data_IF_689382294657
#
_entry.id   IF_689382294657
#
_cell.length_a   1.000
_cell.length_b   1.000
_cell.length_c   1.000
_cell.angle_alpha   90.00
_cell.angle_beta   90.00
_cell.angle_gamma   90.00
#
_symmetry.space_group_name_H-M   'P 1'
#
loop_
_entity.id
_entity.type
_entity.pdbx_description
1 polymer ?
#
# COMPACT_ATOMS: atom_id res chain seq x y z
N UNK A 1 -3.70 11.08 -21.01
CA UNK A 1 -3.13 10.53 -19.81
C UNK A 1 -4.00 9.41 -19.29
N UNK A 2 -4.04 8.32 -19.35
CA UNK A 2 -4.62 7.02 -18.37
C UNK A 2 -4.82 7.46 -16.86
N UNK A 3 -5.63 8.03 -16.00
CA UNK A 3 -5.74 7.85 -14.64
C UNK A 3 -4.58 7.35 -13.54
N UNK A 4 -3.93 6.90 -13.08
CA UNK A 4 -3.24 5.89 -12.30
C UNK A 4 -4.43 5.31 -11.46
N UNK A 5 -4.59 4.05 -12.03
CA UNK A 5 -5.21 2.95 -11.49
C UNK A 5 -4.81 2.53 -9.65
N UNK A 6 -5.32 2.82 -8.79
CA UNK A 6 -4.56 2.41 -6.95
C UNK A 6 -4.29 0.99 -7.49
N UNK A 7 -2.87 0.55 -7.14
CA UNK A 7 -2.02 -0.36 -7.35
C UNK A 7 -1.78 -1.11 -9.12
N UNK A 8 -2.10 -0.09 -9.46
CA UNK A 8 -1.57 -0.44 -11.16
C UNK A 8 0.08 -0.27 -10.71
N UNK A 9 0.94 -0.76 -11.68
CA UNK A 9 2.16 -0.61 -12.18
C UNK A 9 1.99 1.10 -13.06
N UNK A 10 3.46 1.75 -13.08
CA UNK A 10 3.15 3.00 -13.76
C UNK A 10 4.07 2.25 -15.15
N UNK A 11 3.08 2.04 -16.04
CA UNK A 11 3.22 1.44 -17.96
C UNK A 11 3.87 2.76 -18.53
N UNK A 12 5.06 2.24 -18.91
CA UNK A 12 6.36 3.36 -19.99
C UNK A 12 5.51 3.39 -20.87
N UNK A 13 5.03 5.23 -21.34
CA UNK A 13 4.89 5.60 -22.41
C UNK A 13 5.43 5.09 -23.65
N UNK A 14 4.84 4.62 -24.74
CA UNK A 14 5.40 4.38 -25.73
C UNK A 14 6.46 4.80 -26.65
N UNK A 15 7.43 4.89 -26.79
CA UNK A 15 8.58 6.05 -27.14
C UNK A 15 9.79 6.68 -26.43
N UNK A 16 9.68 6.72 -25.17
CA UNK A 16 10.25 7.05 -24.09
C UNK A 16 11.82 6.47 -23.87
N UNK A 17 12.98 7.17 -24.04
CA UNK A 17 13.96 7.37 -24.03
C UNK A 17 14.68 6.27 -22.67
N UNK A 18 15.59 4.88 -22.91
CA UNK A 18 15.61 4.04 -22.17
C UNK A 18 16.14 4.34 -20.15
N UNK A 19 16.30 5.35 -20.80
CA UNK A 19 16.85 6.52 -19.30
C UNK A 19 15.70 6.95 -18.52
N UNK A 20 14.70 7.63 -19.39
CA UNK A 20 13.55 8.08 -18.42
C UNK A 20 12.77 6.80 -17.99
N UNK A 21 12.58 5.77 -18.86
CA UNK A 21 12.28 4.44 -18.52
C UNK A 21 12.47 4.00 -17.20
N UNK A 22 13.96 3.78 -17.10
CA UNK A 22 14.74 3.31 -15.73
C UNK A 22 14.36 4.17 -14.23
N UNK A 23 14.11 5.43 -14.75
CA UNK A 23 13.82 6.59 -13.42
C UNK A 23 12.62 6.53 -12.89
N UNK A 24 11.61 6.20 -14.24
CA UNK A 24 10.35 6.02 -14.05
C UNK A 24 9.74 4.58 -13.27
N UNK A 25 10.80 3.43 -13.24
CA UNK A 25 10.78 2.43 -12.79
C UNK A 25 11.34 2.61 -11.22
N UNK A 26 12.10 3.51 -10.90
CA UNK A 26 13.10 3.20 -9.74
C UNK A 26 11.70 4.43 -8.52
N UNK A 27 10.54 5.26 -9.34
CA UNK A 27 10.41 5.94 -8.86
C UNK A 27 8.71 5.42 -8.38
N UNK A 28 8.02 4.41 -8.97
CA UNK A 28 7.38 3.93 -8.72
C UNK A 28 7.02 3.14 -7.39
N UNK A 29 6.20 3.23 -6.48
CA UNK A 29 6.08 2.85 -4.59
C UNK A 29 5.81 1.33 -5.33
N UNK A 30 4.91 0.67 -6.01
CA UNK A 30 4.58 -0.28 -5.67
C UNK A 30 5.69 -1.52 -6.26
N UNK A 31 6.66 -1.18 -7.05
CA UNK A 31 7.52 -1.79 -6.91
C UNK A 31 8.24 -1.81 -5.62
N UNK A 32 8.81 -1.00 -5.22
CA UNK A 32 9.24 -0.84 -3.55
C UNK A 32 8.77 -1.85 -2.65
N UNK A 33 7.68 -1.95 -2.52
CA UNK A 33 6.77 -2.70 -1.98
C UNK A 33 6.77 -4.43 -1.97
N UNK A 34 6.66 -4.94 -3.75
CA UNK A 34 7.29 -5.76 -4.42
C UNK A 34 8.75 -6.56 -3.63
N UNK A 35 9.69 -5.90 -3.81
CA UNK A 35 11.06 -5.76 -3.64
C UNK A 35 11.66 -6.10 -2.38
N UNK A 36 10.58 -5.50 -0.92
CA UNK A 36 10.53 -5.48 0.18
C UNK A 36 9.81 -7.07 0.13
N UNK A 37 8.79 -7.31 -0.48
CA UNK A 37 8.39 -8.18 0.02
C UNK A 37 9.13 -9.74 -0.50
N UNK A 38 9.95 -9.70 -1.52
CA UNK A 38 10.70 -10.54 -2.14
C UNK A 38 11.73 -10.67 -1.01
N UNK A 39 11.87 -9.43 -0.55
CA UNK A 39 13.53 -9.52 0.17
C UNK A 39 12.99 -10.56 2.02
N UNK A 40 11.71 -9.74 2.18
CA UNK A 40 11.42 -11.00 3.34
C UNK A 40 10.67 -12.21 3.57
N UNK A 41 10.17 -12.41 1.99
CA UNK A 41 9.48 -13.48 1.95
C UNK A 41 11.53 -14.24 1.55
N UNK A 42 11.49 -14.47 0.94
CA UNK A 42 13.12 -14.83 0.54
C UNK A 42 13.77 -15.87 1.39
N UNK A 43 13.91 -15.43 2.89
CA UNK A 43 14.69 -16.60 3.91
C UNK A 43 13.51 -16.96 4.45
N UNK A 44 11.86 -16.81 4.27
CA UNK A 44 10.70 -17.61 4.67
C UNK A 44 11.23 -19.01 4.16
N UNK A 45 11.19 -18.86 2.65
CA UNK A 45 11.51 -19.54 1.41
C UNK A 45 12.41 -20.61 1.75
N UNK A 46 13.64 -19.87 2.09
CA UNK A 46 15.11 -20.75 2.10
C UNK A 46 14.76 -21.67 3.36
N UNK A 47 14.00 -21.24 4.79
CA UNK A 47 14.49 -21.89 5.43
C UNK A 47 13.33 -23.21 5.81
N UNK A 48 12.01 -22.52 5.00
CA UNK A 48 10.97 -23.38 4.44
C UNK A 48 11.55 -25.25 3.77
N UNK A 49 12.46 -24.24 2.11
CA UNK A 49 13.03 -25.12 1.51
C UNK A 49 13.94 -26.15 2.48
N UNK A 50 15.00 -25.69 3.11
CA UNK A 50 16.11 -26.47 4.15
C UNK A 50 15.23 -27.24 4.67
N UNK A 51 14.15 -26.86 5.85
CA UNK A 51 13.75 -27.84 6.62
C UNK A 51 12.66 -29.23 5.70
N UNK A 52 12.26 -28.90 4.70
CA UNK A 52 11.75 -29.66 3.63
C UNK A 52 12.37 -30.91 3.19
N UNK A 53 13.86 -30.69 2.47
CA UNK A 53 15.09 -31.56 2.16
C UNK A 53 15.57 -31.44 3.22
N UNK A 54 15.74 -31.45 4.53
CA UNK A 54 16.28 -31.79 5.43
C UNK A 54 15.69 -32.87 6.22
N UNK A 55 14.05 -33.00 6.33
CA UNK A 55 13.21 -33.71 6.90
C UNK A 55 13.19 -35.00 5.61
N UNK A 56 13.06 -35.09 3.83
CA UNK A 56 13.20 -35.84 3.14
C UNK A 56 13.92 -36.43 3.45
N UNK A 57 15.49 -35.99 3.37
CA UNK A 57 16.86 -36.45 3.35
C UNK A 57 17.08 -37.22 4.18
N UNK A 58 16.64 -37.02 5.61
CA UNK A 58 16.97 -38.19 6.69
C UNK A 58 16.11 -39.22 6.86
N UNK A 59 14.71 -39.03 6.57
CA UNK A 59 13.71 -40.18 6.20
C UNK A 59 14.29 -41.51 5.23
N UNK A 60 15.06 -40.38 3.92
CA UNK A 60 15.09 -41.68 3.22
C UNK A 60 16.50 -42.52 3.39
N UNK A 61 17.80 -41.57 3.80
CA UNK A 61 18.75 -41.76 4.78
C UNK A 61 18.52 -42.97 5.51
N UNK A 62 17.48 -42.61 6.51
CA UNK A 62 17.58 -43.83 7.65
C UNK A 62 16.58 -44.85 6.91
N UNK A 63 15.90 -45.03 6.14
CA UNK A 63 15.59 -45.94 5.59
C UNK A 63 16.23 -46.81 4.70
N UNK A 64 17.16 -46.37 4.00
CA UNK A 64 18.14 -47.09 3.29
C UNK A 64 19.30 -47.05 3.71
N UNK A 65 19.40 -46.78 5.16
CA UNK A 65 21.07 -46.56 5.43
C UNK A 65 21.58 -48.28 6.12
N UNK A 66 20.33 -49.33 6.63
CA UNK A 66 20.51 -50.74 6.98
C UNK A 66 20.61 -51.44 5.54
N UNK A 67 20.66 -50.85 4.18
CA UNK A 67 20.69 -51.97 3.06
C UNK A 67 21.90 -51.43 2.63
N UNK A 68 22.04 -50.24 2.59
CA UNK A 68 23.64 -49.61 2.81
C UNK A 68 24.68 -50.32 3.90
N UNK A 69 24.06 -50.41 4.82
CA UNK A 69 24.92 -51.41 5.86
C UNK A 69 25.51 -52.77 5.75
N UNK A 70 24.16 -53.11 5.19
CA UNK A 70 24.52 -54.72 4.83
C UNK A 70 25.23 -54.76 3.59
N UNK A 71 24.95 -54.08 2.70
CA UNK A 71 25.70 -54.16 1.30
C UNK A 71 27.32 -54.20 1.45
N UNK A 72 27.69 -53.00 1.96
CA UNK A 72 28.75 -52.67 2.50
C UNK A 72 29.87 -53.62 3.22
N UNK A 73 29.07 -54.01 4.28
CA UNK A 73 29.58 -55.29 5.41
C UNK A 73 30.09 -57.17 4.36
N UNK A 74 28.86 -56.75 3.40
CA UNK A 74 28.52 -58.54 2.55
C UNK A 74 30.23 -58.17 1.66
N UNK A 75 30.31 -56.78 0.95
CA UNK A 75 30.91 -56.79 -0.13
C UNK A 75 32.37 -56.16 0.30
N UNK A 76 32.90 -55.33 0.52
CA UNK A 76 33.69 -55.11 1.23
C UNK A 76 34.75 -55.69 2.53
N UNK A 77 36.40 -56.30 1.97
CA UNK A 77 36.79 -56.71 3.83
C UNK A 77 37.24 -56.19 4.56
N UNK A 78 36.61 -56.41 5.74
CA UNK A 78 36.61 -56.05 6.71
C UNK A 78 37.65 -54.57 7.22
N UNK A 79 38.88 -54.88 6.50
CA UNK A 79 39.94 -54.39 6.61
C UNK A 79 40.15 -53.03 6.39
N UNK A 80 39.17 -52.33 5.34
CA UNK A 80 39.04 -51.64 4.39
C UNK A 80 38.53 -49.96 5.07
N UNK A 81 37.64 -50.45 5.99
CA UNK A 81 36.96 -49.31 6.84
C UNK A 81 36.35 -49.31 8.06
N UNK A 82 36.92 -49.45 9.47
CA UNK A 82 36.42 -49.55 10.41
C UNK A 82 35.20 -48.39 10.96
N UNK A 83 34.06 -48.98 10.43
CA UNK A 83 32.90 -48.29 11.00
C UNK A 83 33.10 -47.39 12.10
N UNK A 84 32.57 -46.18 11.95
CA UNK A 84 32.62 -45.45 13.13
C UNK A 84 31.12 -45.31 12.90
N UNK A 85 29.95 -46.57 13.20
CA UNK A 85 28.83 -45.57 13.29
C UNK A 85 28.29 -45.36 15.00
N UNK A 86 27.35 -44.95 15.38
CA UNK A 86 26.87 -44.32 16.89
C UNK A 86 27.04 -45.47 17.89
N UNK A 87 26.76 -46.66 16.98
CA UNK A 87 26.95 -48.01 18.15
C UNK A 87 28.13 -48.84 18.31
N UNK A 88 29.11 -48.07 17.53
CA UNK A 88 30.95 -47.63 17.92
C UNK A 88 31.20 -46.95 18.79
N UNK A 89 30.73 -45.55 18.99
CA UNK A 89 30.84 -44.54 19.65
C UNK A 89 30.59 -44.97 21.05
N UNK A 90 29.20 -45.43 21.16
CA UNK A 90 28.62 -46.46 22.29
C UNK A 90 28.80 -47.37 23.29
N UNK A 91 29.62 -47.92 22.29
CA UNK A 91 30.52 -49.48 22.69
C UNK A 91 29.66 -50.49 22.70
N UNK A 92 28.50 -50.23 21.86
CA UNK A 92 27.59 -51.42 22.29
C UNK A 92 28.26 -52.84 20.75
N UNK A 93 27.62 -53.55 21.45
CA UNK A 93 28.11 -55.23 21.01
C UNK A 93 26.44 -55.63 20.56
N UNK A 94 26.44 -56.48 19.74
CA UNK A 94 27.13 -56.43 18.23
C UNK A 94 26.63 -55.03 17.30
N UNK A 95 27.59 -54.25 17.37
CA UNK A 95 27.85 -53.00 16.60
C UNK A 95 26.20 -52.58 15.50
N UNK A 96 26.43 -53.97 14.23
CA UNK A 96 25.58 -53.34 13.29
C UNK A 96 23.82 -54.01 13.71
N UNK A 97 23.73 -54.47 14.47
CA UNK A 97 22.20 -54.47 14.75
C UNK A 97 21.60 -53.36 15.79
N UNK A 98 22.57 -52.69 16.35
CA UNK A 98 22.27 -51.22 17.15
C UNK A 98 21.69 -49.88 16.07
N UNK A 99 23.46 -49.77 15.22
CA UNK A 99 23.01 -48.87 14.47
C UNK A 99 21.37 -49.43 13.45
N UNK A 100 21.88 -50.47 12.81
CA UNK A 100 20.44 -50.61 11.77
C UNK A 100 19.17 -50.22 12.93
N UNK A 101 19.14 -50.29 13.75
CA UNK A 101 17.64 -50.15 14.65
C UNK A 101 17.59 -48.72 15.13
N UNK A 102 18.53 -48.08 15.17
CA UNK A 102 18.68 -46.45 15.31
C UNK A 102 18.19 -45.93 13.99
N UNK A 103 18.92 -46.03 12.52
CA UNK A 103 18.44 -45.70 11.62
C UNK A 103 17.47 -46.07 10.98
N UNK A 104 17.17 -47.31 11.28
CA UNK A 104 15.20 -47.19 10.82
C UNK A 104 14.44 -46.82 11.60
N UNK A 105 14.63 -46.29 13.14
CA UNK A 105 13.90 -45.97 14.16
C UNK A 105 14.11 -44.31 13.92
N UNK A 106 14.65 -43.68 13.58
CA UNK A 106 15.09 -42.56 12.74
C UNK A 106 14.25 -42.12 11.36
N UNK A 107 14.42 -42.93 10.80
CA UNK A 107 13.76 -43.42 9.07
C UNK A 107 12.35 -43.26 9.44
N UNK A 108 12.22 -43.66 10.48
CA UNK A 108 10.72 -44.20 10.13
C UNK A 108 9.88 -42.71 11.35
N UNK A 109 10.36 -42.26 12.13
CA UNK A 109 9.64 -41.12 12.83
C UNK A 109 9.95 -40.04 12.00
N UNK A 110 11.36 -40.13 11.67
CA UNK A 110 11.01 -38.85 10.64
C UNK A 110 10.27 -39.17 8.87
N UNK A 111 9.49 -40.10 8.82
CA UNK A 111 8.93 -40.70 7.80
C UNK A 111 7.60 -40.20 7.98
N UNK A 112 6.78 -40.50 9.75
CA UNK A 112 5.94 -40.32 9.89
C UNK A 112 5.63 -38.98 10.59
N UNK A 113 6.76 -37.86 10.23
CA UNK A 113 6.43 -36.92 10.98
C UNK A 113 6.36 -36.32 9.53
N UNK A 114 6.86 -35.92 8.74
CA UNK A 114 7.26 -35.75 7.33
C UNK A 114 6.11 -35.17 7.16
N UNK A 115 4.74 -35.57 6.68
CA UNK A 115 3.45 -35.30 6.09
C UNK A 115 2.76 -34.20 7.12
N UNK A 116 3.25 -34.41 8.56
CA UNK A 116 2.87 -33.51 9.16
C UNK A 116 3.48 -32.19 9.08
N UNK A 117 5.06 -32.10 9.37
CA UNK A 117 5.61 -31.02 9.06
C UNK A 117 5.48 -29.95 7.57
N UNK A 118 5.37 -30.89 6.39
CA UNK A 118 4.99 -30.40 5.26
C UNK A 118 3.64 -29.29 5.41
N UNK A 119 2.52 -30.30 5.87
CA UNK A 119 1.43 -29.53 5.77
C UNK A 119 1.42 -28.36 6.63
N UNK A 120 2.30 -28.32 8.03
CA UNK A 120 2.26 -27.10 8.70
C UNK A 120 3.00 -26.46 7.84
N UNK A 121 4.02 -26.25 7.21
CA UNK A 121 4.82 -25.53 6.71
C UNK A 121 4.05 -25.03 5.16
N UNK A 122 3.34 -25.58 5.12
CA UNK A 122 2.11 -25.19 3.25
C UNK A 122 1.16 -24.40 4.34
N UNK A 123 0.59 -24.66 5.47
CA UNK A 123 -0.35 -23.86 5.88
C UNK A 123 0.43 -22.52 6.15
N UNK A 124 1.73 -22.60 6.87
CA UNK A 124 2.32 -21.33 7.54
C UNK A 124 2.44 -20.17 6.02
N UNK A 125 3.13 -20.88 4.88
CA UNK A 125 3.04 -19.96 3.81
C UNK A 125 1.97 -19.88 3.01
N UNK A 126 1.15 -20.52 3.24
CA UNK A 126 -0.51 -19.80 2.87
C UNK A 126 -1.02 -18.82 3.40
N UNK A 127 -0.69 -18.43 5.21
CA UNK A 127 -1.31 -17.78 6.10
C UNK A 127 -0.76 -16.51 5.53
N UNK A 128 0.92 -16.87 5.33
CA UNK A 128 1.54 -15.30 5.00
C UNK A 128 0.97 -14.24 3.45
N UNK A 129 0.62 -15.68 2.53
CA UNK A 129 -0.01 -14.85 1.20
C UNK A 129 -1.54 -14.51 1.59
N UNK A 130 -2.13 -14.71 2.59
CA UNK A 130 -3.19 -14.31 2.81
C UNK A 130 -3.31 -13.49 3.60
N UNK A 131 -2.52 -12.80 4.41
CA UNK A 131 -2.31 -11.88 5.21
C UNK A 131 -1.63 -10.45 4.63
N UNK A 132 -1.01 -11.20 3.67
CA UNK A 132 -0.41 -10.18 2.33
C UNK A 132 -1.52 -9.17 1.51
N UNK A 133 -2.24 -10.42 1.29
CA UNK A 133 -2.88 -9.77 -0.10
C UNK A 133 -4.65 -8.88 0.85
N UNK A 134 -4.66 -9.67 1.94
CA UNK A 134 -5.89 -8.79 3.18
C UNK A 134 -4.77 -7.19 3.20
N UNK A 135 -3.75 -7.09 3.55
CA UNK A 135 -2.61 -5.62 3.58
C UNK A 135 -3.26 -4.41 2.64
N UNK A 136 -2.62 -5.45 1.47
CA UNK A 136 -2.86 -4.75 -0.18
C UNK A 136 -4.24 -4.29 -0.63
N UNK A 137 -5.46 -5.18 -0.02
CA UNK A 137 -6.82 -4.61 -0.53
C UNK A 137 -6.49 -3.73 0.63
N UNK A 138 -6.76 -3.48 1.79
CA UNK A 138 -6.95 -1.99 2.60
C UNK A 138 -6.36 -0.82 2.60
N UNK A 139 -4.64 -1.31 1.97
CA UNK A 139 -4.22 0.03 1.60
C UNK A 139 -4.71 0.61 0.21
N UNK A 140 -5.05 -0.75 -0.65
CA UNK A 140 -5.96 -0.28 -1.92
C UNK A 140 -7.13 0.80 -1.78
N UNK A 141 -7.88 0.62 -0.40
CA UNK A 141 -8.88 0.89 -0.35
C UNK A 141 -8.56 2.07 0.32
N UNK A 142 -7.78 2.48 0.99
CA UNK A 142 -7.52 3.93 1.53
C UNK A 142 -7.39 4.61 0.72
N UNK A 143 -6.86 4.65 -0.21
CA UNK A 143 -6.25 5.50 -1.70
C UNK A 143 -7.23 5.58 -2.13
N UNK A 144 -7.82 4.87 -2.12
CA UNK A 144 -9.04 5.03 -3.68
C UNK A 144 -9.98 5.89 -2.77
N UNK A 145 -10.32 5.74 -1.38
CA UNK A 145 -10.87 6.95 -0.52
C UNK A 145 -10.13 8.02 -0.46
N UNK A 146 -8.90 7.94 -0.45
CA UNK A 146 -8.23 9.28 -0.24
C UNK A 146 -8.76 10.54 -1.88
N UNK A 147 -8.16 9.59 -2.73
CA UNK A 147 -7.87 9.81 -3.86
C UNK A 147 -10.30 10.73 -4.51
N UNK A 148 -10.72 9.94 -3.51
CA UNK A 148 -12.20 10.49 -3.62
C UNK A 148 -12.36 11.71 -3.31
N UNK A 149 -11.91 11.81 -2.10
CA UNK A 149 -12.18 12.90 -1.39
C UNK A 149 -11.16 13.83 -1.65
N UNK A 150 -10.09 13.88 -2.47
CA UNK A 150 -9.91 14.85 -3.09
C UNK A 150 -10.34 15.49 -4.58
N UNK A 151 -10.23 14.56 -5.15
CA UNK A 151 -11.54 14.79 -6.44
C UNK A 151 -12.62 15.83 -6.14
N UNK A 152 -13.34 15.18 -5.02
CA UNK A 152 -14.82 16.05 -4.50
C UNK A 152 -13.99 17.53 -4.18
N UNK A 153 -13.37 17.35 -3.16
CA UNK A 153 -12.64 18.64 -2.78
C UNK A 153 -11.89 19.74 -3.49
N UNK A 154 -11.57 19.25 -5.30
CA UNK A 154 -11.03 19.54 -6.38
C UNK A 154 -12.07 20.42 -7.35
N UNK A 155 -13.07 19.76 -6.97
CA UNK A 155 -14.64 20.26 -7.56
C UNK A 155 -15.12 21.33 -6.86
N UNK A 156 -15.86 21.12 -5.81
CA UNK A 156 -15.99 22.34 -4.81
C UNK A 156 -15.01 23.72 -4.53
N UNK A 157 -13.55 23.49 -4.83
CA UNK A 157 -13.16 24.56 -5.04
C UNK A 157 -12.82 24.95 -6.33
N UNK A 158 -13.19 24.82 -7.35
CA UNK A 158 -13.43 24.87 -8.71
C UNK A 158 -14.86 25.76 -9.28
N UNK A 159 -15.59 24.86 -8.31
CA UNK A 159 -17.34 25.45 -8.23
C UNK A 159 -17.30 26.72 -7.45
N UNK A 160 -16.57 27.01 -6.33
CA UNK A 160 -16.35 28.29 -5.63
C UNK A 160 -15.80 29.38 -6.11
N UNK A 161 -14.59 28.99 -7.08
CA UNK A 161 -13.89 29.87 -7.47
C UNK A 161 -14.64 30.15 -8.70
N UNK A 162 -15.79 29.38 -9.41
CA UNK A 162 -16.65 30.15 -10.35
C UNK A 162 -17.33 30.77 -9.62
N UNK A 163 -17.97 30.70 -8.94
CA UNK A 163 -18.87 31.33 -8.39
C UNK A 163 -18.56 32.50 -7.70
N UNK A 164 -17.49 32.45 -7.47
CA UNK A 164 -16.73 34.17 -6.82
C UNK A 164 -16.38 34.85 -8.27
N UNK A 165 -16.13 34.04 -8.85
CA UNK A 165 -15.74 35.34 -10.41
C UNK A 165 -16.80 35.44 -11.47
N UNK A 166 -17.55 34.47 -11.46
CA UNK A 166 -18.66 34.96 -12.49
C UNK A 166 -19.91 35.77 -11.69
N UNK A 167 -19.99 35.74 -10.35
CA UNK A 167 -21.23 36.30 -9.75
C UNK A 167 -21.08 38.09 -9.83
N UNK A 168 -19.23 38.70 -9.03
CA UNK A 168 -19.14 39.88 -9.49
C UNK A 168 -18.84 40.38 -11.20
N UNK A 169 -18.62 39.90 -11.87
CA UNK A 169 -18.44 40.03 -13.49
C UNK A 169 -20.01 40.41 -14.14
N UNK A 170 -21.08 39.21 -13.76
CA UNK A 170 -22.34 39.66 -14.34
C UNK A 170 -22.59 41.46 -13.66
N UNK A 171 -22.72 41.17 -12.10
CA UNK A 171 -22.96 42.27 -11.17
C UNK A 171 -22.19 43.53 -11.48
N UNK A 172 -20.48 43.68 -12.05
CA UNK A 172 -20.23 45.09 -12.94
C UNK A 172 -20.62 45.04 -13.72
N UNK A 173 -20.89 44.34 -14.40
CA UNK A 173 -21.83 44.18 -16.44
C UNK A 173 -23.14 45.64 -15.66
N UNK A 174 -23.67 44.98 -14.95
CA UNK A 174 -24.96 45.54 -14.72
C UNK A 174 -24.89 46.90 -14.28
N UNK A 175 -24.17 47.03 -13.16
CA UNK A 175 -23.93 48.29 -12.47
C UNK A 175 -23.40 49.23 -13.48
N UNK A 176 -22.67 48.92 -14.23
CA UNK A 176 -21.94 49.86 -15.46
C UNK A 176 -23.55 49.89 -16.56
N UNK A 177 -24.21 49.48 -16.63
CA UNK A 177 -25.37 49.76 -17.62
C UNK A 177 -26.34 50.63 -17.06
N UNK A 178 -26.45 50.26 -15.38
CA UNK A 178 -27.28 51.25 -14.80
C UNK A 178 -26.97 52.59 -14.64
N UNK A 179 -25.56 52.88 -14.53
CA UNK A 179 -25.17 53.84 -14.46
C UNK A 179 -25.11 55.03 -15.63
N UNK A 180 -24.69 53.85 -17.01
CA UNK A 180 -25.08 55.07 -18.66
C UNK A 180 -26.45 55.27 -18.77
N UNK A 181 -27.32 54.50 -17.85
CA UNK A 181 -29.27 54.95 -18.53
C UNK A 181 -28.87 55.89 -17.54
N UNK A 182 -28.43 55.73 -16.12
CA UNK A 182 -28.63 57.33 -15.46
C UNK A 182 -27.86 58.41 -15.91
N UNK A 183 -26.80 58.58 -16.19
CA UNK A 183 -26.01 59.97 -17.06
C UNK A 183 -26.47 60.30 -18.57
N UNK A 184 -27.28 59.28 -19.42
CA UNK A 184 -28.27 59.63 -20.23
C UNK A 184 -29.90 60.00 -19.47
N UNK A 185 -30.20 59.83 -18.53
CA UNK A 185 -31.57 60.66 -18.42
C UNK A 185 -31.05 61.89 -17.21
N UNK A 186 -29.72 61.79 -16.86
CA UNK A 186 -29.01 62.89 -15.91
C UNK A 186 -30.12 64.45 -17.01
N UNK A 187 -29.88 64.59 -17.93
CA UNK A 187 -30.28 65.80 -18.75
C UNK A 187 -31.70 65.98 -19.13
N UNK A 188 -32.47 64.95 -18.84
CA UNK A 188 -33.45 64.98 -19.28
C UNK A 188 -34.86 65.15 -18.07
N UNK A 189 -34.35 64.43 -17.55
CA UNK A 189 -35.01 64.19 -15.81
C UNK A 189 -34.35 63.85 -14.93
N UNK A 190 -33.64 64.75 -13.86
CA UNK A 190 -32.82 64.78 -13.03
C UNK A 190 -32.96 64.18 -11.97
N UNK A 191 -34.66 64.02 -11.63
CA UNK A 191 -35.30 63.09 -10.38
C UNK A 191 -35.14 61.55 -10.86
N UNK A 192 -35.68 61.31 -12.05
CA UNK A 192 -35.21 59.69 -12.56
C UNK A 192 -33.65 59.39 -12.43
N UNK A 193 -32.95 60.24 -12.83
CA UNK A 193 -31.52 59.91 -12.77
C UNK A 193 -30.96 59.72 -11.27
N UNK A 194 -31.27 59.92 -10.93
CA UNK A 194 -31.32 60.66 -8.85
C UNK A 194 -31.70 58.76 -8.24
N UNK A 195 -32.92 58.50 -9.05
CA UNK A 195 -33.24 57.26 -8.40
C UNK A 195 -32.44 55.82 -8.68
N UNK A 196 -31.58 56.12 -9.81
CA UNK A 196 -31.26 54.65 -10.64
C UNK A 196 -30.11 55.08 -10.04
N UNK A 197 -28.96 56.10 -9.84
CA UNK A 197 -28.03 56.01 -8.95
C UNK A 197 -28.35 55.60 -7.98
N UNK A 198 -29.31 55.74 -6.79
CA UNK A 198 -29.77 55.07 -5.50
C UNK A 198 -30.40 53.41 -5.78
N UNK A 199 -30.14 53.18 -6.37
CA UNK A 199 -30.92 52.31 -6.76
C UNK A 199 -29.51 51.25 -6.99
N UNK A 200 -28.82 51.84 -7.52
CA UNK A 200 -27.37 51.29 -8.18
C UNK A 200 -26.08 50.96 -6.90
N UNK A 201 -26.39 52.32 -6.24
CA UNK A 201 -25.75 51.83 -4.78
C UNK A 201 -25.84 50.75 -3.49
N UNK A 202 -27.84 51.29 -4.12
CA UNK A 202 -28.01 49.92 -2.43
C UNK A 202 -27.60 48.29 -3.08
N UNK A 203 -28.06 48.38 -4.67
CA UNK A 203 -27.59 47.31 -5.14
C UNK A 203 -26.01 46.42 -5.15
N UNK A 204 -25.18 47.86 -5.15
CA UNK A 204 -23.84 47.49 -4.87
C UNK A 204 -23.47 47.18 -3.41
N UNK A 205 -24.29 47.51 -2.48
CA UNK A 205 -24.17 47.50 -0.56
C UNK A 205 -24.28 46.24 -0.52
N UNK A 206 -25.39 45.74 -1.04
CA UNK A 206 -25.96 44.65 -1.10
C UNK A 206 -25.14 43.20 -1.33
N UNK A 207 -24.03 43.84 -2.70
CA UNK A 207 -23.49 42.93 -2.99
C UNK A 207 -22.19 42.56 -2.21
N UNK A 208 -21.38 44.19 -1.85
CA UNK A 208 -20.50 43.40 -0.47
C UNK A 208 -20.73 43.40 0.54
N UNK A 209 -22.01 42.86 0.40
CA UNK A 209 -22.67 42.20 2.03
C UNK A 209 -22.82 41.19 2.08
N UNK A 210 -23.13 40.22 0.50
CA UNK A 210 -23.20 38.89 0.45
C UNK A 210 -21.50 38.28 0.42
N UNK A 211 -20.63 38.84 -0.32
CA UNK A 211 -19.49 38.80 -0.61
C UNK A 211 -18.32 38.81 0.74
N UNK A 212 -18.60 39.93 1.34
CA UNK A 212 -18.40 39.81 3.16
C UNK A 212 -18.93 38.34 4.10
N UNK A 213 -20.17 38.22 3.74
CA UNK A 213 -20.76 36.86 4.31
C UNK A 213 -19.87 35.54 3.75
N UNK A 214 -19.91 35.23 2.19
CA UNK A 214 -19.25 34.46 1.93
C UNK A 214 -17.43 34.49 2.27
N UNK A 215 -17.39 35.15 2.29
CA UNK A 215 -15.57 35.63 2.83
C UNK A 215 -15.50 35.24 4.14
N UNK A 216 -16.49 35.46 4.75
CA UNK A 216 -16.57 35.08 6.36
C UNK A 216 -16.90 33.15 6.55
N UNK A 217 -17.64 32.74 5.45
CA UNK A 217 -17.96 31.72 5.52
C UNK A 217 -16.79 30.31 5.07
N UNK A 218 -15.82 31.31 4.16
CA UNK A 218 -14.45 30.69 3.99
C UNK A 218 -13.13 30.36 4.43
N UNK A 219 -13.42 31.26 5.38
CA UNK A 219 -12.11 31.62 6.59
C UNK A 219 -12.30 30.62 7.48
N UNK A 220 -11.47 29.35 7.94
CA UNK A 220 -12.24 28.49 8.76
C UNK A 220 -12.10 29.14 10.05
N UNK A 221 -13.51 28.71 10.53
CA UNK A 221 -13.57 29.38 11.72
C UNK A 221 -12.56 29.47 12.93
N UNK A 222 -11.79 28.00 12.59
CA UNK A 222 -11.10 27.15 13.50
C UNK A 222 -9.95 28.35 14.40
N UNK A 223 -9.13 29.29 13.38
CA UNK A 223 -8.20 30.31 13.81
C UNK A 223 -8.49 31.68 14.28
N UNK A 224 -9.72 32.08 14.42
CA UNK A 224 -10.11 33.43 14.62
C UNK A 224 -10.54 33.58 16.20
N UNK A 225 -10.95 32.02 17.03
CA UNK A 225 -11.73 32.08 17.97
C UNK A 225 -10.83 31.61 19.53
N UNK A 226 -10.23 30.81 18.89
CA UNK A 226 -9.39 30.06 19.60
C UNK A 226 -7.89 29.56 19.82
N UNK A 227 -7.04 30.36 19.09
CA UNK A 227 -5.91 30.61 18.93
C UNK A 227 -5.21 29.09 18.27
N UNK A 228 -3.73 29.20 18.19
CA UNK A 228 -2.61 28.21 17.34
C UNK A 228 -2.96 26.68 18.19
N UNK A 229 -3.49 26.77 19.61
CA UNK A 229 -3.48 25.57 20.50
C UNK A 229 -4.64 24.46 20.39
N UNK A 230 -5.77 25.15 20.12
CA UNK A 230 -6.89 24.44 20.07
C UNK A 230 -6.65 23.69 18.23
N UNK A 231 -6.22 24.23 17.24
CA UNK A 231 -5.89 23.80 16.20
C UNK A 231 -4.90 22.36 16.32
N UNK A 232 -3.78 22.44 17.02
CA UNK A 232 -3.14 21.18 17.28
C UNK A 232 -3.91 19.97 17.83
N UNK A 233 -4.86 20.54 18.93
CA UNK A 233 -5.56 19.53 19.94
C UNK A 233 -6.48 18.39 18.78
N UNK A 234 -6.80 19.35 18.08
CA UNK A 234 -8.07 18.79 17.29
C UNK A 234 -7.27 17.79 16.25
N UNK A 235 -6.30 18.08 15.65
CA UNK A 235 -5.48 17.33 14.60
C UNK A 235 -4.72 16.23 14.88
N UNK A 236 -4.51 16.24 16.88
CA UNK A 236 -4.53 15.03 17.44
C UNK A 236 -5.19 13.92 17.88
N UNK A 237 -6.66 13.93 17.73
CA UNK A 237 -7.55 13.52 18.08
C UNK A 237 -8.18 12.58 17.10
N UNK A 238 -7.91 12.96 15.58
CA UNK A 238 -8.18 12.81 14.33
C UNK A 238 -7.35 11.56 13.53
#
# INVERSE_FOLDING_TARGET
GREPVPGGYLEPEPGSSARRRLFRRLRDPQRWMDLLWTVIYFPVSLITWIISVVWLALAVAGLLAPIADITLDLVLDPAVGQRQGLAHLLGLQPELFWDIGFDLTCGIVFSLTAPAVLRGLAAMQTGLIRAMLSWRSEVSRLQTSRAAVQRAEADTRRRLERDIHDGPQQRLVRLRMDLARAQRQAEKDPAAASAIIQGAMDQTQQTLDELRQLSRGIAPPVLIDRGLAAAITEAATR
#
